data_IF_760462461552
#
_entry.id   IF_760462461552
#
_cell.length_a   1.000
_cell.length_b   1.000
_cell.length_c   1.000
_cell.angle_alpha   90.00
_cell.angle_beta   90.00
_cell.angle_gamma   90.00
#
_symmetry.space_group_name_H-M   'P 1'
#
loop_
_entity.id
_entity.type
_entity.pdbx_description
1 polymer ?
#
# COMPACT_ATOMS: atom_id res chain seq x y z
N UNK A 1 8.32 -59.55 -16.71
CA UNK A 1 7.81 -58.81 -17.74
C UNK A 1 6.46 -57.81 -17.63
N UNK A 2 6.89 -56.80 -17.56
CA UNK A 2 6.71 -55.57 -17.76
C UNK A 2 6.93 -54.53 -18.08
N UNK A 3 7.47 -53.44 -18.86
CA UNK A 3 7.69 -51.94 -18.45
C UNK A 3 6.24 -51.07 -17.91
N UNK A 4 5.97 -50.05 -17.52
CA UNK A 4 5.68 -48.55 -18.44
C UNK A 4 6.27 -47.70 -18.21
N UNK A 5 6.78 -46.19 -18.58
CA UNK A 5 7.20 -45.08 -18.18
C UNK A 5 5.97 -44.13 -18.90
N UNK A 6 5.40 -43.79 -17.96
CA UNK A 6 4.44 -42.13 -18.54
C UNK A 6 4.69 -41.18 -17.88
N UNK A 7 5.58 -40.32 -17.53
CA UNK A 7 4.77 -38.77 -18.83
C UNK A 7 3.58 -38.09 -18.41
N UNK A 8 3.82 -37.15 -18.16
CA UNK A 8 3.53 -35.54 -18.27
C UNK A 8 1.89 -35.77 -17.92
N UNK A 9 1.82 -34.81 -17.19
CA UNK A 9 0.14 -33.64 -17.62
C UNK A 9 0.31 -32.77 -16.56
N UNK A 10 0.86 -30.90 -17.02
CA UNK A 10 0.17 -29.71 -16.96
C UNK A 10 -1.29 -29.56 -16.49
N UNK A 11 -1.70 -29.46 -15.62
CA UNK A 11 -2.42 -28.49 -15.65
C UNK A 11 -3.14 -27.53 -14.49
N UNK A 12 -3.02 -26.34 -15.22
CA UNK A 12 -4.22 -25.44 -15.00
C UNK A 12 -4.94 -25.12 -13.53
N UNK A 13 -3.95 -24.38 -13.05
CA UNK A 13 -4.51 -23.57 -11.97
C UNK A 13 -4.75 -22.36 -11.76
N UNK A 14 -4.58 -21.58 -13.53
CA UNK A 14 -5.26 -20.08 -13.12
C UNK A 14 -6.84 -20.20 -13.09
N UNK A 15 -7.55 -19.66 -12.17
CA UNK A 15 -8.50 -19.51 -11.46
C UNK A 15 -8.89 -19.62 -10.62
N UNK A 16 -7.88 -18.80 -9.21
CA UNK A 16 -8.46 -18.77 -7.97
C UNK A 16 -9.04 -17.10 -7.43
N UNK A 17 -8.58 -16.26 -8.45
CA UNK A 17 -9.52 -14.95 -8.16
C UNK A 17 -10.80 -14.82 -8.76
N UNK A 18 -11.52 -15.92 -9.46
CA UNK A 18 -13.10 -15.79 -9.57
C UNK A 18 -13.55 -16.04 -8.47
N UNK A 19 -13.04 -17.21 -7.35
CA UNK A 19 -13.57 -17.56 -6.21
C UNK A 19 -13.89 -16.73 -5.07
N UNK A 20 -13.11 -15.59 -4.69
CA UNK A 20 -13.42 -14.70 -4.08
C UNK A 20 -14.49 -13.66 -3.77
N UNK A 21 -15.19 -13.47 -4.72
CA UNK A 21 -16.73 -12.92 -4.71
C UNK A 21 -17.58 -13.64 -4.26
N UNK A 22 -17.93 -14.58 -3.63
CA UNK A 22 -18.94 -15.17 -3.74
C UNK A 22 -19.34 -15.67 -1.84
N UNK A 23 -18.49 -15.05 -0.53
CA UNK A 23 -18.98 -15.60 0.62
C UNK A 23 -18.85 -14.25 0.88
N UNK A 24 -20.41 -13.23 1.19
CA UNK A 24 -20.67 -12.36 1.64
C UNK A 24 -21.03 -12.72 2.44
N UNK A 25 -20.09 -12.66 4.03
CA UNK A 25 -19.92 -13.05 5.58
C UNK A 25 -18.59 -11.92 5.59
N UNK A 26 -19.17 -10.85 6.08
CA UNK A 26 -18.30 -9.95 6.67
C UNK A 26 -18.43 -10.45 8.07
N UNK A 27 -17.00 -11.40 8.30
CA UNK A 27 -16.58 -11.79 9.54
C UNK A 27 -15.50 -10.42 10.07
N UNK A 28 -16.28 -9.80 10.14
CA UNK A 28 -14.90 -8.61 10.74
C UNK A 28 -14.52 -9.58 12.02
N UNK A 29 -13.12 -9.92 11.85
CA UNK A 29 -12.57 -10.83 12.67
C UNK A 29 -11.98 -9.55 13.74
N UNK A 30 -12.14 -9.51 14.67
CA UNK A 30 -11.64 -8.62 16.13
C UNK A 30 -10.18 -9.35 15.84
N UNK A 31 -8.99 -8.84 14.77
CA UNK A 31 -7.80 -8.87 15.03
C UNK A 31 -7.09 -7.48 14.50
N UNK A 32 -7.61 -6.79 15.89
CA UNK A 32 -6.47 -6.01 16.57
C UNK A 32 -5.51 -6.48 16.75
N UNK A 33 -4.20 -6.08 16.30
CA UNK A 33 -2.67 -6.64 16.90
C UNK A 33 -2.19 -7.71 16.08
N UNK A 34 -2.48 -7.91 14.83
CA UNK A 34 -1.38 -8.40 13.98
C UNK A 34 -1.37 -7.25 12.96
N UNK A 35 0.33 -7.37 12.64
CA UNK A 35 1.20 -6.36 11.45
C UNK A 35 0.47 -6.64 10.26
N UNK A 36 -0.86 -7.57 9.73
CA UNK A 36 -1.36 -8.40 8.68
C UNK A 36 -2.59 -7.87 8.30
N UNK A 37 -3.24 -6.65 9.44
CA UNK A 37 -4.84 -5.82 9.33
C UNK A 37 -4.48 -4.56 8.11
N UNK A 38 -3.39 -4.41 7.82
CA UNK A 38 -3.29 -2.92 6.82
C UNK A 38 -4.17 -3.22 5.65
N UNK A 39 -4.82 -2.11 6.18
CA UNK A 39 -6.24 -2.56 4.81
C UNK A 39 -6.18 -1.81 3.46
N UNK A 40 -5.27 -1.50 3.61
CA UNK A 40 -4.75 -0.73 1.77
C UNK A 40 -4.93 -1.02 0.98
N UNK A 41 -4.68 -2.79 0.46
CA UNK A 41 -5.16 -3.15 -0.62
C UNK A 41 -6.74 -3.59 -0.81
N UNK A 42 -7.39 -3.74 0.62
CA UNK A 42 -9.01 -3.58 0.43
C UNK A 42 -9.64 -2.32 0.11
N UNK A 43 -9.05 -1.38 1.28
CA UNK A 43 -9.85 -0.07 0.20
C UNK A 43 -9.82 0.33 -0.44
N UNK A 44 -8.08 0.11 -1.14
CA UNK A 44 -8.22 0.38 -2.62
C UNK A 44 -8.93 -0.58 -3.90
N UNK A 45 -9.14 -1.34 -3.64
CA UNK A 45 -9.71 -2.80 -4.23
C UNK A 45 -11.57 -2.16 -4.15
N UNK A 46 -11.94 -1.57 -3.48
CA UNK A 46 -13.25 -1.67 -2.93
C UNK A 46 -14.01 0.16 -3.69
N UNK A 47 -13.02 0.62 -3.80
CA UNK A 47 -13.10 2.35 -4.07
C UNK A 47 -12.91 1.96 -5.94
N UNK A 48 -11.84 1.29 -6.11
CA UNK A 48 -11.40 1.04 -7.59
C UNK A 48 -11.45 -0.92 -8.07
N UNK A 49 -12.11 -1.08 -8.86
CA UNK A 49 -12.33 -1.94 -9.34
C UNK A 49 -11.99 -2.44 -10.31
N UNK A 50 -11.27 -1.65 -11.39
CA UNK A 50 -10.45 -1.76 -12.66
C UNK A 50 -8.85 -2.25 -11.72
N UNK A 51 -8.24 -2.94 -12.96
CA UNK A 51 -6.69 -3.35 -12.96
C UNK A 51 -5.82 -2.49 -12.65
N UNK A 52 -4.89 -2.64 -11.74
CA UNK A 52 -3.78 -2.01 -11.15
C UNK A 52 -2.99 -1.14 -11.93
N UNK A 53 -2.52 -0.35 -12.98
CA UNK A 53 -1.17 0.08 -13.55
C UNK A 53 0.21 0.34 -12.64
N UNK A 54 0.72 0.53 -13.68
CA UNK A 54 2.06 0.87 -12.75
C UNK A 54 2.18 2.26 -11.60
N UNK A 55 1.58 2.70 -12.20
CA UNK A 55 1.28 4.35 -11.60
C UNK A 55 0.64 4.03 -10.15
N UNK A 56 -0.55 3.36 -10.50
CA UNK A 56 -1.22 3.02 -8.78
C UNK A 56 -0.73 2.16 -8.39
N UNK A 57 -0.02 1.29 -8.86
CA UNK A 57 0.82 0.06 -7.88
C UNK A 57 1.78 0.75 -6.95
N UNK A 58 2.71 1.80 -7.66
CA UNK A 58 3.82 2.71 -6.66
C UNK A 58 3.15 3.45 -5.66
N UNK A 59 1.91 3.62 -5.88
CA UNK A 59 1.13 4.32 -5.10
C UNK A 59 0.88 3.75 -4.23
N UNK A 60 -0.13 2.63 -3.99
CA UNK A 60 -1.00 1.59 -3.22
C UNK A 60 0.46 1.19 -2.59
N UNK A 61 1.96 0.69 -2.86
CA UNK A 61 3.31 0.35 -2.17
C UNK A 61 3.22 1.80 -1.14
N UNK A 62 3.18 3.25 -1.81
CA UNK A 62 3.67 3.99 -0.72
C UNK A 62 2.54 3.97 0.87
N UNK A 63 1.30 4.43 0.26
CA UNK A 63 0.06 3.95 1.37
C UNK A 63 0.40 3.03 1.98
N UNK A 64 0.67 1.87 1.65
CA UNK A 64 0.90 0.35 2.33
C UNK A 64 2.34 0.50 3.55
N UNK A 65 3.16 1.14 3.17
CA UNK A 65 4.51 1.42 3.90
C UNK A 65 3.42 2.73 4.51
N UNK A 66 3.14 3.81 4.53
CA UNK A 66 2.37 4.87 5.55
C UNK A 66 1.40 3.77 6.27
N UNK A 67 0.61 3.22 5.92
CA UNK A 67 -0.42 2.41 7.09
C UNK A 67 0.29 1.37 7.56
N UNK A 68 1.33 1.05 7.52
CA UNK A 68 2.28 0.16 8.29
C UNK A 68 2.74 0.87 9.69
N UNK A 69 3.24 2.18 9.89
CA UNK A 69 3.10 2.85 10.73
C UNK A 69 2.05 3.75 11.79
N UNK A 70 0.43 2.79 11.15
CA UNK A 70 -0.26 3.32 11.95
C UNK A 70 -0.97 1.74 12.76
N UNK A 71 -1.52 2.49 14.23
CA UNK A 71 -1.99 1.36 15.14
C UNK A 71 -3.02 1.63 15.39
N UNK A 72 -3.86 2.41 15.03
CA UNK A 72 -5.44 3.35 15.14
C UNK A 72 -6.51 2.18 14.29
N UNK A 73 -7.59 2.59 14.13
CA UNK A 73 -8.35 2.15 13.46
C UNK A 73 -8.68 3.16 12.00
N UNK A 74 -8.14 4.35 11.99
CA UNK A 74 -8.10 5.20 10.92
C UNK A 74 -6.99 5.41 10.41
N UNK A 75 -7.18 5.03 8.39
CA UNK A 75 -5.49 4.71 7.63
C UNK A 75 -5.86 5.44 7.17
N UNK A 76 -4.58 6.04 6.21
CA UNK A 76 -4.79 6.71 4.85
C UNK A 76 -5.40 6.15 3.92
N UNK A 77 -6.11 6.86 3.26
CA UNK A 77 -7.23 6.11 2.12
C UNK A 77 -6.96 6.00 0.76
N UNK A 78 -6.05 4.87 0.40
CA UNK A 78 -5.65 4.32 -0.98
C UNK A 78 -6.54 4.15 -1.91
N UNK A 79 -7.72 3.87 -1.55
CA UNK A 79 -8.77 4.39 -2.59
C UNK A 79 -9.31 5.46 -3.01
N UNK A 80 -9.07 6.40 -2.21
CA UNK A 80 -9.17 7.86 -3.10
C UNK A 80 -7.79 8.12 -3.60
N UNK A 81 -6.64 8.15 -2.22
CA UNK A 81 -5.24 8.71 -3.00
C UNK A 81 -5.28 8.27 -4.18
N UNK A 82 -4.99 6.95 -4.67
CA UNK A 82 -4.41 5.83 -5.88
C UNK A 82 -5.69 5.85 -6.40
N UNK A 83 -6.89 6.60 -6.85
CA UNK A 83 -7.96 6.59 -7.91
C UNK A 83 -7.20 7.54 -8.86
N UNK A 84 -7.68 6.47 -10.52
CA UNK A 84 -7.23 7.44 -11.22
C UNK A 84 -7.45 8.72 -11.42
N UNK A 85 -8.16 9.07 -11.25
CA UNK A 85 -8.15 11.01 -11.19
C UNK A 85 -7.16 11.53 -10.19
N UNK A 86 -7.01 10.82 -9.29
CA UNK A 86 -5.96 11.76 -8.25
C UNK A 86 -4.51 11.47 -9.06
N UNK A 87 -4.30 10.34 -9.33
CA UNK A 87 -2.70 9.93 -10.37
C UNK A 87 -3.09 10.53 -12.04
N UNK A 88 -4.49 11.62 -12.31
CA UNK A 88 -3.78 11.90 -13.33
C UNK A 88 -2.86 12.87 -13.50
N UNK A 89 -2.10 12.80 -14.61
CA UNK A 89 -0.95 13.85 -15.27
C UNK A 89 0.80 13.21 -13.59
N UNK A 90 0.37 12.35 -13.30
CA UNK A 90 1.57 12.26 -12.26
C UNK A 90 2.08 10.73 -12.80
N UNK A 91 3.34 10.59 -12.92
CA UNK A 91 4.42 10.11 -13.40
C UNK A 91 4.97 8.41 -12.26
N UNK A 92 5.45 7.68 -13.01
CA UNK A 92 6.48 6.78 -11.93
C UNK A 92 7.17 7.39 -11.14
N UNK A 93 7.88 8.31 -11.96
CA UNK A 93 8.97 8.95 -10.89
C UNK A 93 8.31 9.78 -9.66
N UNK A 94 7.30 10.32 -9.44
CA UNK A 94 6.46 11.03 -8.48
C UNK A 94 6.34 10.47 -7.45
N UNK A 95 5.79 9.17 -7.99
CA UNK A 95 5.57 8.09 -7.57
C UNK A 95 6.78 7.05 -6.43
N UNK A 96 7.42 7.60 -7.13
CA UNK A 96 8.86 6.29 -6.39
C UNK A 96 9.23 7.55 -5.56
N UNK A 97 9.57 8.38 -6.09
CA UNK A 97 9.89 9.71 -4.73
C UNK A 97 9.00 9.70 -3.49
N UNK A 98 7.61 9.83 -3.70
CA UNK A 98 6.76 9.53 -3.05
C UNK A 98 6.98 8.46 -2.46
N UNK A 99 6.91 6.98 -2.44
CA UNK A 99 7.36 6.05 -1.75
C UNK A 99 8.90 6.04 -0.94
N UNK A 100 9.61 6.55 -1.84
CA UNK A 100 11.57 6.76 -1.15
C UNK A 100 10.81 7.41 0.19
N UNK A 101 10.41 8.82 -0.33
CA UNK A 101 10.34 9.59 1.04
C UNK A 101 9.90 9.27 2.38
N UNK A 102 8.63 8.51 1.96
CA UNK A 102 8.11 7.41 3.25
C UNK A 102 8.51 6.24 3.55
N UNK A 103 9.27 5.16 2.93
CA UNK A 103 10.01 4.34 3.13
C UNK A 103 11.41 5.04 4.58
N UNK A 104 11.75 6.44 4.30
CA UNK A 104 12.96 6.69 4.73
C UNK A 104 12.23 7.36 6.11
N UNK A 105 10.82 7.15 6.09
CA UNK A 105 10.04 8.09 7.50
C UNK A 105 9.97 6.58 8.31
N UNK A 106 9.54 5.31 7.39
CA UNK A 106 9.47 4.50 8.38
C UNK A 106 10.01 3.26 8.65
N UNK A 107 11.62 3.70 8.12
CA UNK A 107 12.74 3.47 8.43
C UNK A 107 13.31 4.28 9.27
N UNK A 108 13.00 5.10 9.58
CA UNK A 108 13.83 6.26 10.42
C UNK A 108 14.83 5.64 11.50
N UNK A 109 15.93 6.23 11.58
CA UNK A 109 16.81 5.61 12.58
C UNK A 109 16.78 5.71 14.03
N UNK A 110 16.29 6.77 13.97
CA UNK A 110 15.55 7.29 15.55
C UNK A 110 14.28 6.57 15.86
N UNK A 111 13.50 7.16 15.14
CA UNK A 111 12.05 6.71 15.43
C UNK A 111 11.64 5.75 14.53
N UNK A 112 11.84 4.48 14.10
CA UNK A 112 11.31 3.65 13.21
C UNK A 112 9.93 3.10 13.23
N UNK A 113 8.60 4.21 12.88
CA UNK A 113 7.16 3.64 13.29
C UNK A 113 7.04 2.18 12.55
N UNK A 114 8.16 1.43 12.18
CA UNK A 114 7.82 0.20 11.67
C UNK A 114 7.77 -0.97 13.35
N UNK A 115 8.18 -0.31 14.04
CA UNK A 115 7.71 -0.97 15.41
C UNK A 115 7.10 -0.87 16.27
N UNK A 116 6.30 -1.80 17.02
CA UNK A 116 4.54 -1.39 17.56
C UNK A 116 5.20 -0.07 18.94
N UNK A 117 6.35 0.05 19.58
CA UNK A 117 6.87 1.54 20.22
C UNK A 117 6.77 3.07 19.65
N UNK A 118 6.86 2.66 18.45
CA UNK A 118 6.97 3.83 17.30
C UNK A 118 5.72 3.88 16.95
N UNK A 119 4.86 3.65 16.43
CA UNK A 119 3.74 3.05 15.63
C UNK A 119 2.49 3.95 15.81
N UNK A 120 2.28 5.47 15.24
CA UNK A 120 1.27 6.38 15.50
C UNK A 120 -0.30 5.86 15.19
N UNK A 121 -0.62 6.13 17.12
CA UNK A 121 -2.51 5.47 17.17
C UNK A 121 -3.26 5.94 16.59
N UNK A 122 -3.20 7.67 16.09
CA UNK A 122 -3.71 8.06 15.38
C UNK A 122 -3.21 8.64 13.90
N UNK A 123 -3.73 8.31 12.60
CA UNK A 123 -3.23 8.65 11.12
C UNK A 123 -3.14 9.80 11.13
N UNK A 124 -4.22 10.64 11.86
CA UNK A 124 -4.09 12.41 11.66
C UNK A 124 -2.64 12.78 11.76
N UNK A 125 -2.43 12.53 13.66
CA UNK A 125 -1.08 12.58 13.94
C UNK A 125 0.31 12.25 13.40
N UNK A 126 0.48 10.58 12.80
CA UNK A 126 1.01 10.34 11.85
C UNK A 126 1.39 11.37 10.50
N UNK A 127 0.03 12.07 10.14
CA UNK A 127 -0.08 12.93 9.19
C UNK A 127 0.56 14.14 8.93
N UNK A 128 0.26 14.81 10.29
CA UNK A 128 0.82 16.62 10.88
C UNK A 128 1.98 16.42 11.14
N UNK A 129 2.83 15.23 11.57
CA UNK A 129 4.28 15.65 12.24
C UNK A 129 4.96 14.34 11.01
N UNK A 130 4.54 13.09 11.26
CA UNK A 130 5.64 12.11 10.60
C UNK A 130 6.12 12.03 9.32
N UNK A 131 4.80 12.03 8.66
CA UNK A 131 4.55 12.46 6.88
C UNK A 131 4.18 13.90 6.09
N UNK A 132 4.76 14.82 6.99
CA UNK A 132 4.72 16.11 6.79
C UNK A 132 5.65 15.94 5.75
N UNK A 133 6.99 15.57 5.97
CA UNK A 133 7.79 16.02 4.75
C UNK A 133 8.18 15.41 3.73
N UNK A 134 7.16 14.17 3.18
CA UNK A 134 5.95 13.98 1.91
C UNK A 134 4.97 14.39 1.47
N UNK A 135 4.75 15.48 2.29
CA UNK A 135 3.61 16.36 1.69
C UNK A 135 4.04 17.69 1.07
N UNK A 136 5.60 17.87 0.74
CA UNK A 136 6.00 18.99 0.45
C UNK A 136 7.12 18.48 -1.32
N UNK A 137 7.62 19.83 -1.20
CA UNK A 137 9.29 19.19 -2.15
C UNK A 137 9.79 18.56 -1.59
N UNK A 138 10.49 17.46 -2.28
CA UNK A 138 11.38 16.36 -1.77
C UNK A 138 12.37 16.13 -3.14
N UNK A 139 13.50 16.59 -2.44
CA UNK A 139 14.77 15.68 -3.31
C UNK A 139 14.84 14.49 -3.22
N UNK A 140 15.09 14.16 -4.35
CA UNK A 140 15.17 12.12 -4.47
C UNK A 140 16.60 11.98 -3.88
N UNK A 141 17.44 10.67 -3.97
CA UNK A 141 18.90 10.65 -4.04
C UNK A 141 19.22 10.81 -5.07
N UNK A 142 18.92 10.38 -6.26
CA UNK A 142 19.22 10.97 -7.80
C UNK A 142 19.25 12.46 -8.08
N UNK A 143 18.85 13.55 -7.08
CA UNK A 143 18.99 15.00 -7.23
C UNK A 143 17.80 15.45 -7.80
N UNK A 144 16.84 14.56 -8.33
CA UNK A 144 15.59 15.82 -8.50
C UNK A 144 14.64 16.04 -7.71
N UNK A 145 14.62 17.46 -7.61
CA UNK A 145 13.18 17.73 -6.62
C UNK A 145 11.54 17.44 -7.05
N UNK A 146 11.16 16.33 -6.42
CA UNK A 146 9.43 16.36 -7.09
C UNK A 146 8.23 17.34 -5.85
N UNK A 147 7.41 17.79 -6.50
CA UNK A 147 6.75 18.26 -5.42
C UNK A 147 5.52 17.26 -4.87
N UNK A 148 5.34 16.65 -3.85
CA UNK A 148 4.56 15.52 -3.18
C UNK A 148 3.44 16.09 -2.65
N UNK A 149 3.41 17.50 -2.63
CA UNK A 149 2.72 18.34 -2.25
C UNK A 149 0.48 17.01 -2.24
N UNK A 150 -0.21 17.15 -1.55
CA UNK A 150 -1.53 16.09 -2.00
C UNK A 150 -1.31 14.94 -2.60
N UNK A 151 -0.23 13.89 -2.13
CA UNK A 151 0.10 12.58 -2.64
C UNK A 151 -0.50 11.79 -1.77
N UNK A 152 -0.11 12.02 -0.18
CA UNK A 152 -0.75 11.49 0.28
C UNK A 152 -2.20 12.12 1.43
N UNK A 153 -2.95 11.39 1.38
CA UNK A 153 -5.00 11.91 1.10
C UNK A 153 -5.01 11.07 2.33
N UNK A 154 -6.16 11.85 3.54
CA UNK A 154 -6.65 10.74 4.55
C UNK A 154 -7.90 10.50 3.87
#
# INVERSE_FOLDING_TARGET
>A
MKMNKKSFKSGLVGTSLALLLLTGIVGCTESGAKKEDNPTALLYLVNNSAGVNDVQRLCIAAYTAANSCVGGKEYFNAGTGCSLVKLEGKTTDDLTALKDCVLSKVSDPIQPCNLPQFTYGLAQQALAGAFAACNKAYTTTAGATVDLTGYLVY
#
